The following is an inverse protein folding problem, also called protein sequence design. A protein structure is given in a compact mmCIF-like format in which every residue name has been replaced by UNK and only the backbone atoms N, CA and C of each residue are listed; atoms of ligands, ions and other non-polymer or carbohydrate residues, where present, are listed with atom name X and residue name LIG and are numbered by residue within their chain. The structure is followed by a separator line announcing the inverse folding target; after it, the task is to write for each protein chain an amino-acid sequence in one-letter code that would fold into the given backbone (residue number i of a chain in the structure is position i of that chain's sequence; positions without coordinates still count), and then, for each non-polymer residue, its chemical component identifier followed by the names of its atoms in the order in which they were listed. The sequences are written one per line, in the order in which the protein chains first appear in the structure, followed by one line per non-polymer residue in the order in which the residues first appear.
data_IF_228048573904
#
_entry.id   IF_228048573904
#
_cell.length_a   1.000
_cell.length_b   1.000
_cell.length_c   1.000
_cell.angle_alpha   90.00
_cell.angle_beta   90.00
_cell.angle_gamma   90.00
#
_symmetry.space_group_name_H-M   'P 1'
#
loop_
_entity.id
_entity.type
_entity.pdbx_description
1 polymer ?
#
# COMPACT_ATOMS: atom_id res chain seq x y z
N UNK A 1 -12.76 6.34 -1.95
CA UNK A 1 -11.42 5.88 -1.76
C UNK A 1 -11.58 5.02 -0.26
N UNK A 2 -12.52 5.52 0.74
CA UNK A 2 -12.59 5.19 2.14
C UNK A 2 -12.86 3.18 1.96
N UNK A 3 -13.72 2.86 0.67
CA UNK A 3 -14.46 1.71 0.58
C UNK A 3 -13.07 0.75 -0.22
N UNK A 4 -11.90 1.61 -0.52
CA UNK A 4 -10.73 0.80 -0.65
C UNK A 4 -9.72 0.63 0.42
N UNK A 5 -9.49 1.67 0.78
CA UNK A 5 -8.93 1.21 2.76
C UNK A 5 -9.86 0.50 3.23
N UNK A 6 -10.90 -0.03 3.37
CA UNK A 6 -11.59 -0.56 4.21
C UNK A 6 -10.81 -2.15 3.43
N UNK A 7 -11.08 -2.17 2.24
CA UNK A 7 -10.53 -3.52 1.50
C UNK A 7 -9.06 -3.97 1.83
N UNK A 8 -8.00 -3.00 2.01
CA UNK A 8 -7.03 -3.16 2.21
C UNK A 8 -6.51 -3.71 3.35
N UNK A 9 -7.83 -2.61 4.70
CA UNK A 9 -7.27 -3.09 5.88
C UNK A 9 -7.92 -4.67 6.64
N UNK A 10 -8.47 -5.61 5.75
CA UNK A 10 -9.21 -6.45 5.51
C UNK A 10 -8.02 -7.77 5.20
N UNK A 11 -7.77 -6.86 4.31
CA UNK A 11 -6.29 -8.12 3.27
C UNK A 11 -5.23 -7.90 3.88
N UNK A 12 -4.78 -6.94 4.64
CA UNK A 12 -3.36 -6.63 5.45
C UNK A 12 -3.11 -6.89 6.64
N UNK A 13 -4.42 -7.15 7.23
CA UNK A 13 -4.71 -7.12 8.96
C UNK A 13 -4.23 -5.66 9.69
N UNK A 14 -4.24 -4.24 8.43
CA UNK A 14 -3.90 -3.26 8.98
C UNK A 14 -4.43 -2.09 8.75
N UNK A 15 -5.23 -1.25 9.45
CA UNK A 15 -5.82 -0.25 9.01
C UNK A 15 -4.86 1.00 8.07
N UNK A 16 -4.53 1.13 7.17
CA UNK A 16 -4.21 2.26 6.05
C UNK A 16 -4.38 3.69 7.05
N UNK A 17 -3.21 4.57 7.22
CA UNK A 17 -3.95 5.73 6.99
C UNK A 17 -4.15 6.41 6.23
N UNK A 18 -5.49 6.94 5.87
CA UNK A 18 -6.24 7.35 4.68
C UNK A 18 -6.09 9.08 4.51
N UNK A 19 -5.50 9.84 3.81
CA UNK A 19 -5.12 11.09 3.73
C UNK A 19 -6.01 11.77 2.48
N UNK A 20 -6.46 12.78 2.87
CA UNK A 20 -7.40 13.08 1.70
C UNK A 20 -8.76 12.89 1.75
N UNK A 21 -9.29 13.48 0.64
CA UNK A 21 -11.40 13.43 0.85
C UNK A 21 -10.90 11.58 0.75
N UNK A 22 -11.90 10.81 1.81
CA UNK A 22 -12.61 9.46 1.72
C UNK A 22 -13.96 9.00 0.85
N UNK A 23 -14.74 10.33 0.58
CA UNK A 23 -15.52 9.81 0.03
C UNK A 23 -15.27 9.97 -2.15
N UNK A 24 -13.57 10.30 -2.10
CA UNK A 24 -13.40 10.46 -3.55
C UNK A 24 -13.88 9.14 -4.66
N UNK A 25 -14.48 9.02 -5.54
CA UNK A 25 -14.71 8.60 -6.82
C UNK A 25 -13.40 7.50 -6.86
N UNK A 26 -13.35 6.43 -6.89
CA UNK A 26 -11.89 5.49 -7.40
C UNK A 26 -11.59 5.11 -8.69
N UNK A 27 -11.47 4.96 -9.67
CA UNK A 27 -11.01 4.37 -11.31
C UNK A 27 -9.31 4.36 -11.36
N UNK A 28 -8.33 4.99 -10.68
CA UNK A 28 -7.18 4.45 -11.28
C UNK A 28 -6.68 5.00 -9.93
N UNK A 29 -5.87 3.78 -9.71
CA UNK A 29 -4.82 3.20 -8.80
C UNK A 29 -3.75 3.33 -9.09
N UNK A 30 -2.58 3.77 -8.23
CA UNK A 30 -0.98 3.30 -9.05
C UNK A 30 -0.51 3.37 -7.30
N UNK A 31 0.39 2.54 -6.87
CA UNK A 31 0.80 1.90 -5.91
C UNK A 31 2.33 1.54 -5.85
N UNK A 32 3.26 1.77 -4.69
CA UNK A 32 4.32 1.63 -4.57
C UNK A 32 4.81 1.02 -3.02
N UNK A 33 4.74 -0.26 -3.06
CA UNK A 33 5.21 -1.00 -1.51
C UNK A 33 6.42 -0.36 -0.88
N UNK A 34 6.68 -0.67 0.57
CA UNK A 34 7.52 0.33 1.45
C UNK A 34 7.92 1.42 1.60
N UNK A 35 8.78 1.87 1.68
CA UNK A 35 9.02 3.39 2.02
C UNK A 35 9.07 4.36 0.45
N UNK A 36 7.61 4.09 -0.53
CA UNK A 36 7.69 4.70 -1.55
C UNK A 36 7.08 6.19 -1.52
N UNK A 37 6.49 7.01 -0.33
CA UNK A 37 6.12 7.70 -0.61
C UNK A 37 6.66 8.95 -1.15
N UNK A 38 8.10 9.34 -1.42
CA UNK A 38 8.38 9.82 -2.21
C UNK A 38 8.05 10.22 -3.46
N UNK A 39 7.27 9.18 -4.21
CA UNK A 39 6.82 8.71 -5.61
C UNK A 39 5.37 9.63 -5.67
N UNK A 40 4.86 10.22 -4.54
CA UNK A 40 3.63 10.66 -4.68
C UNK A 40 3.15 12.02 -5.61
N UNK A 41 4.35 12.80 -6.27
CA UNK A 41 4.10 13.97 -7.05
C UNK A 41 4.07 13.17 -8.67
N UNK A 42 4.81 11.84 -8.95
CA UNK A 42 4.73 11.36 -9.76
C UNK A 42 3.61 10.48 -10.49
N UNK A 43 2.76 9.81 -9.16
CA UNK A 43 1.37 9.59 -8.98
C UNK A 43 0.62 10.00 -9.24
N UNK A 44 0.68 11.52 -8.65
CA UNK A 44 -0.62 12.60 -9.04
C UNK A 44 0.08 13.24 -10.56
N UNK A 45 0.79 13.13 -11.15
CA UNK A 45 1.08 13.61 -13.13
C UNK A 45 0.32 12.46 -13.52
N UNK A 46 0.26 11.34 -13.16
CA UNK A 46 -0.19 10.44 -13.92
C UNK A 46 -1.88 10.68 -14.06
N UNK A 47 -2.03 11.29 -12.79
CA UNK A 47 -3.41 12.07 -13.06
C UNK A 47 -4.56 10.11 -11.96
N UNK A 48 -3.65 9.66 -11.12
CA UNK A 48 -4.78 8.75 -10.52
C UNK A 48 -5.26 9.09 -9.16
N UNK A 49 -6.28 8.61 -9.05
CA UNK A 49 -7.30 9.08 -7.90
C UNK A 49 -6.64 8.60 -6.52
N UNK A 50 -5.96 7.73 -6.75
CA UNK A 50 -5.38 7.23 -5.19
C UNK A 50 -3.87 6.40 -5.13
N UNK A 51 -2.91 7.12 -4.71
CA UNK A 51 -1.73 6.26 -4.57
C UNK A 51 -2.05 5.66 -3.20
N UNK A 52 -1.32 4.20 -3.16
CA UNK A 52 -1.11 3.26 -2.12
C UNK A 52 0.49 3.30 -1.79
N UNK A 53 0.65 3.51 -0.54
CA UNK A 53 2.52 3.54 -0.18
C UNK A 53 2.29 2.83 1.18
N UNK A 54 3.74 2.12 1.66
CA UNK A 54 4.26 1.67 3.02
C UNK A 54 4.29 2.70 4.04
N UNK A 55 4.59 3.78 3.50
CA UNK A 55 4.86 4.39 4.53
C UNK A 55 4.24 6.61 4.09
N UNK A 56 4.45 7.10 4.74
CA UNK A 56 3.35 8.82 4.64
C UNK A 56 4.86 9.28 5.07
N UNK A 57 4.92 10.50 4.71
CA UNK A 57 5.62 11.99 5.32
C UNK A 57 4.66 13.11 5.33
N UNK A 58 4.78 13.94 6.19
CA UNK A 58 4.13 15.57 6.24
C UNK A 58 3.98 16.07 5.01
N UNK A 59 4.51 15.62 4.30
CA UNK A 59 4.14 16.27 2.47
C UNK A 59 2.99 16.10 1.99
N UNK A 60 3.21 14.58 2.01
CA UNK A 60 1.90 14.11 1.70
C UNK A 60 0.77 14.23 1.73
N UNK A 61 0.22 15.04 3.32
CA UNK A 61 -0.71 15.21 3.62
C UNK A 61 -0.81 17.01 2.51
N UNK A 62 -0.25 17.89 2.33
CA UNK A 62 -0.09 18.88 1.38
C UNK A 62 -0.57 18.32 0.40
N UNK A 63 0.08 17.43 -0.50
CA UNK A 63 -0.24 17.54 -1.46
C UNK A 63 -1.21 17.15 -1.76
N UNK A 64 -1.72 15.84 -0.99
CA UNK A 64 -3.50 15.40 -1.02
C UNK A 64 -4.72 16.20 -1.02
N UNK A 65 -4.22 17.12 0.23
CA UNK A 65 -5.11 18.52 -0.32
C UNK A 65 -5.07 19.29 -1.30
N UNK A 66 -4.23 19.68 -1.42
CA UNK A 66 -3.67 20.34 -2.78
C UNK A 66 -3.69 19.94 -4.26
N UNK A 67 -4.02 18.72 -4.39
CA UNK A 67 -4.16 17.90 -5.60
C UNK A 67 -5.57 17.37 -5.34
N UNK A 68 -6.31 17.05 -4.47
CA UNK A 68 -7.44 16.58 -3.98
C UNK A 68 -6.64 14.68 -4.44
N UNK A 69 -6.02 14.09 -4.99
CA UNK A 69 -5.02 12.97 -4.76
C UNK A 69 -5.37 12.21 -3.43
N UNK A 70 -6.60 11.01 -2.99
CA UNK A 70 -6.04 10.74 -1.80
C UNK A 70 -4.32 9.39 -1.85
N UNK A 71 -3.85 9.78 -0.48
CA UNK A 71 -2.84 8.88 -0.17
C UNK A 71 -3.23 8.26 0.73
N UNK A 72 -3.02 6.61 0.63
CA UNK A 72 -3.22 5.64 1.71
C UNK A 72 -1.68 4.90 1.92
N UNK A 73 -1.41 4.64 3.02
CA UNK A 73 -0.33 4.41 4.12
C UNK A 73 -0.71 3.21 4.86
N UNK A 74 -0.41 1.99 4.18
CA UNK A 74 -0.81 0.97 4.23
C UNK A 74 0.52 -0.21 5.24
N UNK A 75 1.60 1.04 5.63
CA UNK A 75 2.48 -0.02 6.59
C UNK A 75 3.75 -0.15 5.55
N UNK A 76 4.22 -0.23 5.99
CA UNK A 76 5.97 -1.12 5.39
C UNK A 76 5.79 -2.40 5.04
N UNK A 77 6.02 -2.81 5.98
CA UNK A 77 6.11 -4.51 6.90
C UNK A 77 4.74 -5.32 5.56
N UNK A 78 3.58 -4.23 6.32
CA UNK A 78 2.36 -4.97 5.95
C UNK A 78 2.02 -5.00 4.52
N UNK A 79 2.81 -4.01 3.62
CA UNK A 79 2.77 -3.99 2.06
C UNK A 79 4.10 -5.06 1.26
N UNK A 80 4.82 -5.55 1.85
CA UNK A 80 6.12 -5.62 1.46
C UNK A 80 6.18 -7.37 1.65
N UNK A 81 5.72 -7.76 2.66
CA UNK A 81 5.77 -9.61 3.02
C UNK A 81 5.23 -10.08 1.80
N UNK A 82 4.35 -9.79 1.27
CA UNK A 82 3.99 -11.04 0.29
C UNK A 82 4.81 -11.37 -1.08
N UNK A 83 5.86 -10.62 -1.29
CA UNK A 83 6.70 -10.67 -2.28
C UNK A 83 7.32 -11.84 -1.71
N UNK A 84 8.31 -12.16 -0.53
CA UNK A 84 8.95 -12.97 -0.42
C UNK A 84 7.75 -14.34 -0.22
N UNK A 85 6.52 -14.17 0.55
CA UNK A 85 6.00 -15.24 0.69
C UNK A 85 5.59 -15.85 -0.45
N UNK A 86 5.28 -15.54 -1.56
CA UNK A 86 4.48 -15.62 -2.94
C UNK A 86 6.22 -16.12 -3.46
N UNK A 87 6.99 -16.31 -3.42
CA UNK A 87 7.88 -17.06 -3.57
C UNK A 87 8.17 -18.24 -2.86
N UNK A 88 7.94 -17.98 -1.76
CA UNK A 88 8.22 -19.69 -1.00
C UNK A 88 7.45 -20.12 -1.62
N UNK A 89 5.56 -20.16 -1.40
CA UNK A 89 5.21 -20.45 -2.17
C UNK A 89 5.39 -20.98 -3.65
N UNK A 90 5.58 -20.18 -4.50
CA UNK A 90 5.99 -20.89 -5.88
C UNK A 90 7.54 -22.03 -5.60
N UNK A 91 7.97 -22.00 -4.92
CA UNK A 91 9.35 -23.08 -4.74
C UNK A 91 9.09 -24.37 -4.17
N UNK A 92 8.23 -24.43 -2.98
CA UNK A 92 7.64 -25.14 -2.67
C UNK A 92 6.74 -26.09 -3.90
N UNK A 93 6.08 -25.45 -4.64
CA UNK A 93 5.16 -26.05 -5.91
C UNK A 93 6.30 -26.41 -6.58
N UNK A 94 7.46 -25.55 -7.26
CA UNK A 94 8.11 -25.61 -8.43
C UNK A 94 9.05 -27.05 -8.06
N UNK A 95 9.29 -27.26 -6.92
CA UNK A 95 10.85 -27.91 -6.94
C UNK A 95 10.49 -28.98 -5.44
N UNK A 96 9.60 -29.34 -4.94
CA UNK A 96 8.89 -30.05 -3.92
C UNK A 96 9.87 -29.78 -2.13
N UNK A 97 10.36 -28.26 -2.41
CA UNK A 97 10.96 -28.11 -1.49
C UNK A 97 9.85 -27.32 0.25
N UNK A 98 10.25 -27.74 1.51
CA UNK A 98 9.43 -27.75 2.78
C UNK A 98 9.73 -26.20 2.82
N UNK A 99 8.84 -24.97 2.39
CA UNK A 99 9.15 -23.71 2.46
C UNK A 99 8.01 -23.30 3.94
N UNK A 100 8.81 -23.01 4.69
CA UNK A 100 7.90 -22.35 5.96
C UNK A 100 7.55 -20.23 5.81
N UNK A 101 6.87 -19.94 5.51
CA UNK A 101 6.72 -18.38 5.92
C UNK A 101 6.82 -17.85 7.34
N UNK A 102 7.39 -17.16 8.22
CA UNK A 102 7.65 -16.94 9.35
C UNK A 102 6.94 -15.43 8.96
N UNK A 103 5.71 -14.44 10.08
CA UNK A 103 5.55 -13.70 9.71
C UNK A 103 5.95 -13.45 11.43
N UNK A 104 6.56 -12.11 11.18
CA UNK A 104 6.58 -11.37 13.18
C UNK A 104 6.00 -10.19 12.59
N UNK A 105 4.89 -10.38 13.84
CA UNK A 105 4.42 -8.84 13.79
C UNK A 105 5.80 -7.52 13.90
N UNK A 106 5.21 -6.57 13.26
CA UNK A 106 5.71 -5.28 13.18
C UNK A 106 4.58 -4.30 12.70
N UNK A 107 4.71 -2.99 13.26
CA UNK A 107 3.73 -1.95 13.63
C UNK A 107 4.14 -1.25 12.52
N UNK A 108 5.14 -1.02 11.91
CA UNK A 108 5.55 0.21 11.05
C UNK A 108 5.03 -0.56 9.34
#
# INVERSE_FOLDING_TARGET
AAQLARSLAARLGREPLLVGDGGRPVSRVAWCTGGAQGYFEQAIALGVDVFISGEVSEQNLHLAEETGVVFLAAGHHATERYGVKALGEWLATQHALNVQFIDLYNPV
#
